data_IF_186002358600
#
_entry.id   IF_186002358600
#
_cell.length_a   1.000
_cell.length_b   1.000
_cell.length_c   1.000
_cell.angle_alpha   90.00
_cell.angle_beta   90.00
_cell.angle_gamma   90.00
#
_symmetry.space_group_name_H-M   'P 1'
#
loop_
_entity.id
_entity.type
_entity.pdbx_description
1 polymer ?
#
# COMPACT_ATOMS: atom_id res chain seq x y z
N UNK A 1 -11.69 7.45 6.26
CA UNK A 1 -12.75 6.09 6.73
C UNK A 1 -11.48 5.02 6.21
N UNK A 2 -11.17 3.86 6.47
CA UNK A 2 -10.23 3.21 6.63
C UNK A 2 -11.24 2.12 5.79
N UNK A 3 -10.71 1.52 4.41
CA UNK A 3 -11.44 1.33 3.06
C UNK A 3 -10.58 -0.05 2.43
N UNK A 4 -10.67 -0.98 2.97
CA UNK A 4 -9.60 -1.69 2.22
C UNK A 4 -10.27 -2.39 1.02
N UNK A 5 -9.16 -2.57 -0.60
CA UNK A 5 -9.68 -3.06 -1.64
C UNK A 5 -10.18 -4.44 -1.63
N UNK A 6 -9.52 -5.67 -0.92
CA UNK A 6 -9.43 -6.65 -0.82
C UNK A 6 -9.35 -7.47 0.90
N UNK A 7 -10.45 -7.29 1.67
CA UNK A 7 -10.93 -7.74 2.94
C UNK A 7 -9.96 -9.17 3.19
N UNK A 8 -10.15 -10.01 2.54
CA UNK A 8 -9.57 -11.51 2.46
C UNK A 8 -7.94 -11.13 2.84
N UNK A 9 -7.67 -10.44 2.41
CA UNK A 9 -5.64 -10.25 2.91
C UNK A 9 -5.83 -9.46 4.35
N UNK A 10 -6.69 -9.64 4.74
CA UNK A 10 -6.39 -9.20 6.42
C UNK A 10 -6.60 -10.34 7.33
N UNK A 11 -7.31 -11.92 6.64
CA UNK A 11 -7.41 -12.82 6.99
C UNK A 11 -6.23 -13.33 6.98
N UNK A 12 -5.72 -13.36 5.37
CA UNK A 12 -4.24 -14.04 5.29
C UNK A 12 -3.09 -13.43 6.26
N UNK A 13 -3.45 -11.98 6.48
CA UNK A 13 -2.37 -11.31 7.33
C UNK A 13 -2.53 -12.17 8.82
N UNK A 14 -3.70 -12.13 9.41
CA UNK A 14 -4.00 -13.16 10.52
C UNK A 14 -3.09 -14.04 10.78
N UNK A 15 -3.23 -15.27 9.96
CA UNK A 15 -2.65 -16.79 9.83
C UNK A 15 -1.47 -16.65 9.55
N UNK A 16 -1.14 -15.50 8.67
CA UNK A 16 0.65 -15.57 9.07
C UNK A 16 0.95 -14.74 9.82
N UNK A 17 0.90 -13.87 10.62
CA UNK A 17 0.90 -13.73 12.05
C UNK A 17 1.39 -14.86 13.26
N UNK A 18 0.14 -15.76 13.32
CA UNK A 18 -0.23 -17.06 13.57
C UNK A 18 0.59 -17.89 13.44
N UNK A 19 1.12 -18.29 12.22
CA UNK A 19 1.89 -19.20 11.82
C UNK A 19 3.87 -19.03 13.10
N UNK A 20 4.82 -17.89 12.70
CA UNK A 20 6.12 -17.69 13.69
C UNK A 20 5.62 -18.00 14.89
N UNK A 21 4.17 -17.40 15.52
CA UNK A 21 4.05 -17.41 17.05
C UNK A 21 3.79 -19.26 17.42
N UNK A 22 2.98 -19.45 16.65
CA UNK A 22 2.70 -20.94 17.01
C UNK A 22 3.89 -21.88 16.75
N UNK A 23 4.65 -21.46 15.57
CA UNK A 23 5.84 -22.39 15.50
C UNK A 23 6.65 -22.11 17.27
N UNK A 24 6.79 -20.94 17.41
CA UNK A 24 7.81 -20.43 18.37
C UNK A 24 7.26 -21.43 19.94
N UNK A 25 5.60 -21.24 20.12
CA UNK A 25 4.89 -21.86 21.01
C UNK A 25 5.32 -23.52 21.22
N UNK A 26 5.37 -23.96 19.84
CA UNK A 26 5.38 -25.59 19.77
C UNK A 26 7.05 -25.85 20.00
N UNK A 27 8.03 -25.33 19.54
CA UNK A 27 9.38 -24.89 19.87
C UNK A 27 10.17 -25.15 20.94
N UNK A 28 9.21 -25.01 22.47
CA UNK A 28 9.68 -25.00 23.15
C UNK A 28 9.77 -26.55 23.86
N UNK A 29 10.37 -27.26 23.06
CA UNK A 29 10.59 -28.50 23.90
C UNK A 29 11.51 -28.11 24.94
N UNK A 30 11.09 -29.09 25.73
CA UNK A 30 11.99 -28.77 27.31
C UNK A 30 12.91 -29.89 26.93
N UNK A 31 14.51 -29.17 26.67
CA UNK A 31 15.71 -29.77 26.93
C UNK A 31 16.03 -30.94 28.01
N UNK A 32 16.25 -32.30 27.77
CA UNK A 32 16.20 -33.03 28.81
C UNK A 32 17.47 -32.64 29.61
N UNK A 33 17.86 -32.34 30.71
CA UNK A 33 18.71 -32.11 32.07
C UNK A 33 19.12 -33.39 32.00
N UNK A 34 20.37 -33.98 30.79
CA UNK A 34 21.21 -34.36 31.97
C UNK A 34 22.30 -34.03 32.75
N UNK A 35 22.30 -34.65 33.87
CA UNK A 35 23.59 -34.48 34.93
C UNK A 35 24.06 -34.83 34.86
N UNK A 36 26.02 -34.26 34.27
CA UNK A 36 27.13 -34.50 34.25
C UNK A 36 28.02 -33.73 35.51
N UNK A 37 28.65 -34.77 35.90
CA UNK A 37 29.62 -34.04 37.12
C UNK A 37 30.41 -32.76 36.92
N UNK A 38 31.34 -33.29 35.38
CA UNK A 38 32.10 -32.38 35.26
C UNK A 38 31.71 -31.06 34.72
N UNK A 39 30.24 -30.94 34.63
CA UNK A 39 30.02 -29.68 33.80
C UNK A 39 29.35 -28.27 35.07
N UNK A 40 29.31 -28.83 36.75
CA UNK A 40 29.16 -28.04 37.39
C UNK A 40 29.81 -26.66 37.80
N UNK A 41 31.00 -26.97 37.63
CA UNK A 41 31.71 -25.83 37.63
C UNK A 41 31.96 -24.40 36.18
N UNK A 42 31.35 -24.94 35.20
CA UNK A 42 31.23 -24.33 34.10
C UNK A 42 29.95 -23.46 34.01
N UNK A 43 29.12 -23.83 35.06
CA UNK A 43 27.51 -23.57 35.03
C UNK A 43 27.31 -21.66 35.58
N UNK A 44 28.22 -21.71 36.48
CA UNK A 44 28.55 -20.55 37.21
C UNK A 44 28.86 -19.11 35.70
N UNK A 45 29.48 -19.62 34.97
CA UNK A 45 30.04 -18.73 33.68
C UNK A 45 28.72 -18.51 32.88
N UNK A 46 27.72 -19.71 32.98
CA UNK A 46 26.79 -19.34 31.88
C UNK A 46 25.71 -18.39 31.64
N UNK A 47 25.47 -17.82 33.28
CA UNK A 47 23.93 -17.16 33.48
C UNK A 47 23.60 -16.03 32.60
N UNK A 48 24.97 -15.44 32.20
CA UNK A 48 25.22 -13.77 31.08
C UNK A 48 24.85 -14.44 29.94
N UNK A 49 25.20 -15.28 29.64
CA UNK A 49 25.35 -16.20 28.13
C UNK A 49 23.85 -16.40 27.83
N UNK A 50 22.67 -16.87 28.53
CA UNK A 50 21.50 -17.45 28.40
C UNK A 50 20.56 -16.29 28.56
N UNK A 51 20.84 -15.30 28.87
CA UNK A 51 20.02 -13.85 28.85
C UNK A 51 20.01 -13.32 27.98
N UNK A 52 21.29 -13.39 26.89
CA UNK A 52 21.56 -12.57 25.82
C UNK A 52 20.65 -13.45 24.28
N UNK A 53 21.15 -14.88 24.62
CA UNK A 53 20.30 -15.40 23.72
C UNK A 53 19.13 -15.69 23.76
N UNK A 54 17.84 -15.39 24.69
CA UNK A 54 16.51 -14.71 25.07
C UNK A 54 16.27 -13.76 24.06
N UNK A 55 17.20 -12.78 24.65
CA UNK A 55 16.59 -11.24 23.73
C UNK A 55 17.40 -11.52 22.50
N UNK A 56 17.82 -12.16 21.58
CA UNK A 56 17.71 -12.70 20.49
C UNK A 56 17.24 -13.12 19.68
N UNK A 57 16.49 -14.34 20.50
CA UNK A 57 15.64 -15.34 20.50
C UNK A 57 14.07 -13.97 20.33
N UNK A 58 13.53 -13.37 20.93
CA UNK A 58 12.81 -12.54 21.06
C UNK A 58 12.54 -11.74 20.03
N UNK A 59 13.58 -10.84 19.91
CA UNK A 59 14.23 -9.89 18.26
C UNK A 59 13.73 -10.23 16.74
N UNK A 60 14.77 -11.82 16.68
CA UNK A 60 14.44 -12.75 15.91
C UNK A 60 12.74 -12.73 15.49
N UNK A 61 12.08 -13.19 16.67
CA UNK A 61 10.59 -13.31 17.05
C UNK A 61 9.95 -11.93 16.62
N UNK A 62 10.08 -11.45 16.22
CA UNK A 62 9.79 -9.88 16.23
C UNK A 62 9.70 -9.53 14.76
N UNK A 63 10.99 -9.64 14.08
CA UNK A 63 11.50 -9.18 12.79
C UNK A 63 11.22 -10.59 11.93
N UNK A 64 10.44 -11.76 12.23
CA UNK A 64 10.14 -12.45 11.14
C UNK A 64 8.73 -12.38 11.47
N UNK A 65 8.02 -11.76 12.40
CA UNK A 65 6.59 -11.58 12.54
C UNK A 65 6.28 -10.34 11.43
N UNK A 66 7.15 -9.28 11.88
CA UNK A 66 6.96 -8.23 11.03
C UNK A 66 7.25 -7.76 9.43
N UNK A 67 8.39 -8.72 9.11
CA UNK A 67 8.58 -9.31 7.45
C UNK A 67 7.04 -9.48 6.78
N UNK A 68 6.79 -10.79 7.89
CA UNK A 68 5.27 -11.07 6.88
C UNK A 68 4.47 -9.91 7.23
N UNK A 69 3.78 -9.27 8.07
CA UNK A 69 3.07 -7.98 8.27
C UNK A 69 3.65 -7.53 7.42
N UNK A 70 4.22 -6.69 6.49
CA UNK A 70 4.82 -5.92 5.75
C UNK A 70 4.55 -6.08 4.22
N UNK A 71 4.99 -7.77 3.96
CA UNK A 71 4.26 -8.34 2.76
C UNK A 71 2.93 -8.49 2.14
N UNK A 72 2.59 -8.92 3.25
CA UNK A 72 0.64 -8.55 3.98
C UNK A 72 0.27 -7.53 3.52
N UNK A 73 0.63 -6.67 4.09
CA UNK A 73 0.55 -5.15 4.14
C UNK A 73 0.64 -4.43 3.04
N UNK A 74 1.88 -5.15 1.93
CA UNK A 74 2.02 -4.40 0.56
C UNK A 74 1.08 -5.55 -0.02
N UNK A 75 0.90 -6.58 -0.25
CA UNK A 75 -0.29 -7.00 -0.79
C UNK A 75 -1.60 -6.50 -0.87
N UNK A 76 -2.18 -6.41 0.55
CA UNK A 76 -3.03 -5.68 1.08
C UNK A 76 -3.61 -4.06 0.77
N UNK A 77 -2.25 -3.69 -0.18
CA UNK A 77 -2.71 -2.22 -0.64
C UNK A 77 -3.36 -1.09 0.48
N UNK A 78 -3.16 -0.99 1.41
CA UNK A 78 -4.04 -0.50 2.30
C UNK A 78 -4.90 1.11 1.83
N UNK A 79 -5.97 1.14 1.24
CA UNK A 79 -6.35 2.11 0.76
C UNK A 79 -6.42 3.81 1.91
N UNK A 80 -5.17 3.90 2.45
CA UNK A 80 -4.83 5.17 3.57
C UNK A 80 -5.04 6.23 2.59
N UNK A 81 -6.96 6.81 2.38
CA UNK A 81 -6.98 8.61 2.09
C UNK A 81 -7.06 8.92 2.97
N UNK A 82 -5.53 9.31 3.16
CA UNK A 82 -5.22 10.77 4.42
C UNK A 82 -3.18 10.76 4.06
N UNK A 83 -3.44 11.86 4.03
CA UNK A 83 -2.13 12.36 3.60
C UNK A 83 -0.33 12.28 4.39
N UNK A 84 -0.46 11.49 5.13
CA UNK A 84 0.70 10.44 5.58
C UNK A 84 1.34 9.41 4.96
N UNK A 85 0.69 8.93 4.33
CA UNK A 85 0.90 7.74 3.63
C UNK A 85 0.92 8.08 1.89
N UNK A 86 0.76 9.03 1.62
CA UNK A 86 0.91 10.07 0.34
C UNK A 86 2.07 10.60 0.31
N UNK A 87 3.06 10.63 1.33
CA UNK A 87 3.94 11.27 1.21
C UNK A 87 5.54 10.38 1.25
N UNK A 88 4.69 8.65 1.08
CA UNK A 88 5.98 7.74 1.26
C UNK A 88 6.01 7.41 0.22
N UNK A 89 5.20 7.19 -0.80
CA UNK A 89 5.11 6.88 -2.19
C UNK A 89 4.92 7.92 -2.90
N UNK A 90 5.92 8.45 -3.70
CA UNK A 90 6.57 9.75 -4.51
C UNK A 90 5.18 9.53 -4.98
N UNK A 91 4.39 10.56 -5.38
CA UNK A 91 3.03 11.00 -6.44
C UNK A 91 4.06 10.29 -8.01
N UNK A 92 3.51 8.93 -8.02
CA UNK A 92 3.39 8.45 -9.40
C UNK A 92 3.26 10.00 -10.38
N UNK A 93 3.60 10.62 -11.34
CA UNK A 93 3.88 11.38 -12.57
C UNK A 93 2.48 10.64 -13.31
N UNK A 94 1.27 11.22 -13.07
CA UNK A 94 0.17 10.63 -14.25
C UNK A 94 0.07 11.96 -15.29
N UNK A 95 0.32 10.99 -16.69
CA UNK A 95 -0.24 12.12 -17.91
C UNK A 95 -2.40 11.12 -17.83
N UNK A 96 -2.78 12.67 -18.10
CA UNK A 96 -3.99 12.44 -18.14
C UNK A 96 -4.07 12.88 -19.63
N UNK A 97 -4.65 11.91 -20.74
CA UNK A 97 -5.27 12.18 -21.77
C UNK A 97 -6.74 12.81 -22.13
N UNK A 98 -7.83 13.62 -22.03
CA UNK A 98 -8.60 14.18 -22.01
C UNK A 98 -9.55 14.47 -23.30
N UNK A 99 -10.18 13.07 -23.62
CA UNK A 99 -10.99 13.36 -25.22
C UNK A 99 -12.34 13.86 -25.20
N UNK A 100 -12.50 15.47 -25.78
CA UNK A 100 -13.77 15.69 -25.37
C UNK A 100 -14.62 15.86 -27.17
N UNK A 101 -15.50 15.03 -27.06
CA UNK A 101 -16.34 15.16 -27.99
C UNK A 101 -16.88 16.62 -28.51
N UNK A 102 -16.80 17.15 -29.59
CA UNK A 102 -17.57 18.53 -29.87
C UNK A 102 -18.58 18.13 -30.85
N UNK A 103 -18.44 17.42 -31.36
CA UNK A 103 -19.77 16.92 -32.87
C UNK A 103 -21.06 17.58 -32.52
N UNK A 104 -21.70 17.85 -33.74
CA UNK A 104 -23.07 18.38 -33.58
C UNK A 104 -24.02 17.78 -32.41
N UNK A 105 -24.12 16.44 -32.22
CA UNK A 105 -25.03 15.88 -30.98
C UNK A 105 -24.60 16.61 -29.83
N UNK A 106 -23.36 17.27 -29.57
CA UNK A 106 -23.11 17.18 -28.22
C UNK A 106 -23.41 18.47 -27.61
N UNK A 107 -24.42 18.99 -29.24
CA UNK A 107 -25.07 20.38 -28.74
C UNK A 107 -26.79 20.72 -28.01
N UNK A 108 -27.20 18.73 -28.18
CA UNK A 108 -28.22 18.81 -27.48
C UNK A 108 -28.47 19.04 -26.10
N UNK A 109 -29.83 20.46 -25.67
CA UNK A 109 -30.25 20.69 -24.79
C UNK A 109 -30.97 19.73 -23.83
N UNK A 110 -30.37 19.51 -22.33
CA UNK A 110 -30.72 19.18 -21.29
C UNK A 110 -31.15 20.06 -19.94
N UNK A 111 -31.69 19.41 -18.80
CA UNK A 111 -32.42 20.32 -17.84
C UNK A 111 -31.22 21.41 -16.87
N UNK A 112 -29.93 20.56 -17.30
CA UNK A 112 -28.47 21.09 -16.41
C UNK A 112 -27.86 22.10 -17.85
N UNK A 113 -28.30 22.32 -18.87
CA UNK A 113 -27.45 22.99 -20.40
C UNK A 113 -27.10 21.98 -21.12
N UNK A 114 -25.93 22.46 -22.15
CA UNK A 114 -25.61 21.85 -23.46
C UNK A 114 -24.90 19.87 -22.94
N UNK A 115 -25.17 18.88 -23.83
CA UNK A 115 -24.05 18.03 -23.34
C UNK A 115 -22.73 18.05 -23.21
N UNK A 116 -22.44 19.49 -24.08
CA UNK A 116 -20.72 20.14 -24.05
C UNK A 116 -20.59 20.63 -23.05
N UNK A 117 -21.53 21.00 -22.45
CA UNK A 117 -20.82 22.11 -21.17
C UNK A 117 -21.24 20.95 -19.71
N UNK A 118 -21.60 19.85 -19.85
CA UNK A 118 -22.17 18.91 -18.86
C UNK A 118 -20.65 17.89 -19.03
N UNK A 119 -20.09 17.69 -20.17
CA UNK A 119 -18.62 17.52 -20.88
C UNK A 119 -17.58 18.04 -20.01
N UNK A 120 -17.58 18.96 -20.47
CA UNK A 120 -16.69 20.40 -19.56
C UNK A 120 -16.55 20.63 -18.13
N UNK A 121 -17.71 20.68 -17.90
CA UNK A 121 -17.71 20.31 -16.46
C UNK A 121 -16.92 19.20 -15.82
N UNK A 122 -16.93 17.81 -16.07
CA UNK A 122 -16.86 16.90 -15.51
C UNK A 122 -15.27 17.03 -16.04
N UNK A 123 -14.49 17.37 -17.24
CA UNK A 123 -12.92 17.59 -17.48
C UNK A 123 -12.74 18.22 -16.55
N UNK A 124 -12.97 19.85 -15.68
CA UNK A 124 -12.57 20.60 -14.84
C UNK A 124 -12.80 20.14 -13.82
N UNK A 125 -13.81 18.82 -13.59
CA UNK A 125 -13.75 18.14 -11.97
C UNK A 125 -12.12 17.47 -11.78
N UNK A 126 -12.08 16.29 -13.32
CA UNK A 126 -10.70 15.76 -13.11
C UNK A 126 -9.11 16.65 -13.19
N UNK A 127 -9.29 17.86 -14.07
CA UNK A 127 -8.38 18.53 -13.42
C UNK A 127 -7.77 18.92 -12.39
N UNK A 128 -8.98 19.50 -12.01
CA UNK A 128 -8.78 20.21 -10.60
C UNK A 128 -8.32 18.66 -9.05
N UNK A 129 -8.29 17.43 -9.99
CA UNK A 129 -7.78 16.46 -8.95
C UNK A 129 -6.18 16.40 -9.14
N UNK A 130 -5.91 16.87 -10.45
CA UNK A 130 -4.50 16.54 -10.45
C UNK A 130 -3.41 17.48 -9.67
N UNK A 131 -1.94 17.01 -9.48
CA UNK A 131 -1.31 17.63 -8.39
C UNK A 131 -0.02 18.29 -9.05
N UNK A 132 0.81 18.70 -8.77
CA UNK A 132 2.13 19.21 -9.09
C UNK A 132 2.97 18.40 -9.81
N UNK A 133 3.66 18.35 -10.96
CA UNK A 133 4.26 17.16 -11.54
C UNK A 133 3.25 16.45 -12.39
N UNK A 134 1.69 16.25 -12.54
CA UNK A 134 0.93 15.79 -13.41
C UNK A 134 1.00 16.56 -14.88
N UNK A 135 0.86 15.77 -15.84
CA UNK A 135 0.93 16.35 -17.18
C UNK A 135 -0.90 16.02 -17.61
N UNK A 136 -1.47 17.00 -18.10
CA UNK A 136 -2.68 16.91 -19.02
C UNK A 136 -2.40 17.66 -20.13
N UNK A 137 -3.45 17.08 -21.21
CA UNK A 137 -3.90 16.86 -22.30
C UNK A 137 -5.41 17.25 -22.75
N UNK A 138 -5.78 18.01 -23.58
CA UNK A 138 -7.20 17.92 -24.02
C UNK A 138 -6.77 17.90 -25.47
N UNK A 139 -7.64 17.09 -25.77
CA UNK A 139 -8.01 17.25 -27.45
C UNK A 139 -9.61 16.74 -28.39
N UNK A 140 -9.80 18.36 -28.73
CA UNK A 140 -10.85 17.95 -29.35
C UNK A 140 -11.43 16.65 -30.05
N UNK A 141 -12.53 16.47 -30.49
CA UNK A 141 -12.97 15.62 -31.74
C UNK A 141 -14.01 15.64 -32.13
N UNK A 142 -14.43 16.10 -33.55
CA UNK A 142 -15.86 16.07 -34.33
C UNK A 142 -16.14 14.95 -35.10
N UNK A 143 -14.32 15.41 -36.66
CA UNK A 143 -14.50 14.51 -37.32
C UNK A 143 -13.41 15.08 -38.33
N UNK A 144 -12.17 15.60 -37.07
CA UNK A 144 -10.84 15.20 -37.72
C UNK A 144 -10.12 16.14 -35.98
N UNK A 145 -9.17 15.56 -35.78
CA UNK A 145 -8.53 15.71 -34.28
C UNK A 145 -7.65 16.97 -34.76
N UNK A 146 -8.19 18.15 -34.14
CA UNK A 146 -7.31 19.49 -33.95
C UNK A 146 -6.68 19.50 -33.10
N UNK A 147 -5.32 20.41 -33.19
CA UNK A 147 -4.65 19.86 -31.89
C UNK A 147 -3.83 20.80 -31.79
N UNK A 148 -5.39 21.55 -30.46
CA UNK A 148 -4.77 22.76 -29.69
C UNK A 148 -3.89 22.56 -28.15
N UNK A 149 -2.74 23.30 -28.52
CA UNK A 149 -1.91 23.67 -27.63
C UNK A 149 -1.65 23.03 -26.64
N UNK A 150 -0.46 22.15 -26.07
CA UNK A 150 0.39 22.38 -24.87
C UNK A 150 0.11 23.54 -23.79
N UNK A 151 -0.22 23.38 -22.80
CA UNK A 151 -0.19 24.30 -21.52
C UNK A 151 0.61 23.60 -20.35
N UNK A 152 1.71 23.59 -20.60
CA UNK A 152 2.41 23.56 -19.18
C UNK A 152 1.97 24.12 -18.32
N UNK A 153 1.79 23.66 -16.60
CA UNK A 153 1.80 24.09 -15.66
C UNK A 153 3.25 23.92 -14.75
#
# INVERSE_FOLDING_TARGET
MFNFLNPIFLFAAGAAVLFPLLIHLFNRQKVKKVFFSSLLFLRSLEKTRMRRVKIKEYLLLLIRSLIILLVVAAFARPAIRGGFVSKVGAHAKTSVVILLDDSYSMRYETKEGSLFDLAKKKARKIINQLKEGDDASLILFSSEPERKGMTQV
#
